data_IF_656441957230
#
_entry.id   IF_656441957230
#
_cell.length_a   1.000
_cell.length_b   1.000
_cell.length_c   1.000
_cell.angle_alpha   90.00
_cell.angle_beta   90.00
_cell.angle_gamma   90.00
#
_symmetry.space_group_name_H-M   'P 1'
#
loop_
_entity.id
_entity.type
_entity.pdbx_description
1 polymer ?
#
# COMPACT_ATOMS: atom_id res chain seq x y z
N UNK A 1 43.38 -0.73 14.21
CA UNK A 1 42.44 -0.09 13.52
C UNK A 1 41.75 -1.03 12.98
N UNK A 2 40.27 -0.95 13.69
CA UNK A 2 38.99 -1.82 12.81
C UNK A 2 38.09 -1.32 12.19
N UNK A 3 37.81 -1.00 10.80
CA UNK A 3 36.78 -0.16 10.18
C UNK A 3 35.67 -0.40 11.10
N UNK A 4 34.89 1.02 11.71
CA UNK A 4 33.28 -0.11 12.56
C UNK A 4 32.62 0.37 11.37
N UNK A 5 32.11 -0.85 10.83
CA UNK A 5 30.82 -1.44 10.24
C UNK A 5 29.56 -0.46 10.51
N UNK A 6 28.99 0.55 10.53
CA UNK A 6 27.66 1.14 10.91
C UNK A 6 26.28 0.27 10.21
N UNK A 7 26.30 -0.55 10.67
CA UNK A 7 25.02 -0.92 10.79
C UNK A 7 23.29 0.02 10.35
N UNK A 8 23.22 -0.07 9.05
CA UNK A 8 22.53 0.72 7.98
C UNK A 8 21.30 0.16 8.69
N UNK A 9 20.54 0.65 10.09
CA UNK A 9 19.36 0.10 10.74
C UNK A 9 18.65 1.59 10.66
N UNK A 10 19.39 2.93 10.06
CA UNK A 10 18.38 4.12 10.30
C UNK A 10 17.93 4.72 8.68
N UNK A 11 18.27 3.70 8.03
CA UNK A 11 17.40 3.80 6.42
C UNK A 11 16.66 3.10 5.84
N UNK A 12 16.00 2.56 7.49
CA UNK A 12 14.00 2.24 7.39
C UNK A 12 13.43 3.31 7.25
N UNK A 13 13.88 3.99 6.14
CA UNK A 13 13.12 5.03 6.50
C UNK A 13 11.40 5.05 5.80
N UNK A 14 10.61 5.42 7.34
CA UNK A 14 8.83 4.88 7.39
C UNK A 14 8.52 4.63 6.68
N UNK A 15 8.19 3.42 5.72
CA UNK A 15 7.38 3.01 4.67
C UNK A 15 5.80 3.52 5.56
N UNK A 16 5.11 4.52 5.60
CA UNK A 16 3.95 5.05 5.99
C UNK A 16 2.94 4.10 5.55
N UNK A 17 2.23 3.55 6.36
CA UNK A 17 1.10 2.50 6.08
C UNK A 17 -0.44 3.34 6.31
N UNK A 18 -0.83 3.36 5.29
CA UNK A 18 -2.57 4.22 5.24
C UNK A 18 -3.86 3.56 4.96
N UNK A 19 -4.57 3.63 6.32
CA UNK A 19 -5.89 2.71 6.31
C UNK A 19 -6.45 3.34 4.95
N UNK A 20 -6.90 2.36 4.53
CA UNK A 20 -7.82 2.55 2.99
C UNK A 20 -8.88 1.72 3.00
N UNK A 21 -10.31 2.11 2.86
CA UNK A 21 -11.47 1.70 2.92
C UNK A 21 -11.37 0.92 1.16
N UNK A 22 -11.99 0.02 0.65
CA UNK A 22 -12.33 -0.58 -0.42
C UNK A 22 -13.68 -0.82 -0.60
N UNK A 23 -14.40 0.10 -1.29
CA UNK A 23 -16.25 -0.02 -1.64
C UNK A 23 -16.01 0.09 -2.93
N UNK A 24 -15.88 -1.93 -3.31
CA UNK A 24 -16.13 -1.89 -4.85
C UNK A 24 -17.34 -1.31 -5.55
N UNK A 25 -18.53 -0.24 -4.91
CA UNK A 25 -19.56 -0.80 -5.71
C UNK A 25 -20.46 -1.65 -6.74
N UNK A 26 -21.31 -1.21 -7.38
CA UNK A 26 -22.15 -2.18 -8.19
C UNK A 26 -21.94 -2.12 -9.73
N UNK A 27 -22.33 -3.09 -10.56
CA UNK A 27 -22.04 -3.26 -11.81
C UNK A 27 -20.48 -3.80 -11.99
N UNK A 28 -19.52 -2.66 -12.68
CA UNK A 28 -18.48 -3.16 -13.04
C UNK A 28 -17.70 -2.49 -11.74
N UNK A 29 -18.36 -2.09 -10.64
CA UNK A 29 -17.09 -1.66 -10.09
C UNK A 29 -16.49 -2.97 -9.07
N UNK A 30 -16.52 -4.16 -8.78
CA UNK A 30 -15.50 -4.62 -8.22
C UNK A 30 -14.28 -4.75 -9.39
N UNK A 31 -14.69 -4.97 -10.70
CA UNK A 31 -13.76 -5.71 -11.65
C UNK A 31 -12.48 -4.31 -11.69
N UNK A 32 -12.87 -2.86 -11.83
CA UNK A 32 -12.59 -1.46 -11.91
C UNK A 32 -11.63 -1.85 -10.57
N UNK A 33 -11.91 -1.81 -9.22
CA UNK A 33 -11.28 -2.02 -7.83
C UNK A 33 -10.10 -2.55 -8.05
N UNK A 34 -10.83 -4.07 -8.29
CA UNK A 34 -9.35 -5.10 -8.22
C UNK A 34 -8.35 -4.54 -8.96
N UNK A 35 -8.10 -3.54 -10.20
CA UNK A 35 -6.87 -3.19 -11.11
C UNK A 35 -6.29 -2.54 -10.03
N UNK A 36 -7.59 -1.47 -10.03
CA UNK A 36 -6.85 -0.10 -8.94
C UNK A 36 -5.78 -0.40 -7.90
N UNK A 37 -6.54 -1.25 -7.26
CA UNK A 37 -5.55 -2.20 -5.86
C UNK A 37 -4.37 -2.49 -6.06
N UNK A 38 -4.31 -3.08 -7.57
CA UNK A 38 -3.05 -3.46 -7.97
C UNK A 38 -2.33 -2.17 -8.47
N UNK A 39 -2.72 -1.01 -9.32
CA UNK A 39 -1.92 -0.15 -9.62
C UNK A 39 -1.47 0.96 -8.13
N UNK A 40 -2.15 0.53 -6.88
CA UNK A 40 -1.70 1.40 -5.69
C UNK A 40 -0.72 0.64 -5.10
N UNK A 41 -0.98 -0.78 -5.21
CA UNK A 41 0.51 -1.55 -4.36
C UNK A 41 1.93 -1.40 -5.37
N UNK A 42 1.54 -1.03 -6.68
CA UNK A 42 3.43 -0.52 -7.31
C UNK A 42 3.62 0.52 -7.51
N UNK A 43 2.60 1.34 -7.00
CA UNK A 43 2.74 3.52 -6.42
C UNK A 43 3.40 2.91 -5.18
N UNK A 44 2.82 2.42 -4.16
CA UNK A 44 3.17 2.54 -2.98
C UNK A 44 5.12 1.63 -2.76
N UNK A 45 4.93 0.59 -3.34
CA UNK A 45 6.59 -0.11 -3.83
C UNK A 45 7.59 1.15 -4.34
N UNK A 46 6.78 2.16 -5.42
CA UNK A 46 7.85 3.35 -5.63
C UNK A 46 7.64 4.91 -4.82
N UNK A 47 6.41 5.04 -3.80
CA UNK A 47 6.84 6.23 -3.37
C UNK A 47 6.78 5.86 -1.96
N UNK A 48 7.14 4.45 -1.29
CA UNK A 48 7.52 4.31 -0.16
C UNK A 48 6.16 4.28 0.90
N UNK A 49 4.95 3.78 0.39
CA UNK A 49 3.56 3.55 1.09
C UNK A 49 2.98 2.09 1.07
N UNK A 50 2.15 1.91 2.37
CA UNK A 50 1.46 0.66 2.30
C UNK A 50 0.76 0.87 2.22
N UNK A 51 -0.44 0.25 1.93
CA UNK A 51 -2.02 0.14 1.53
C UNK A 51 -2.18 -0.87 3.11
N UNK A 52 -2.96 -0.54 4.14
CA UNK A 52 -4.24 -1.75 5.04
C UNK A 52 -5.50 -1.53 4.80
N UNK A 53 -5.93 -2.21 3.56
CA UNK A 53 -6.69 -2.43 2.86
C UNK A 53 -8.00 -3.12 3.87
N UNK A 54 -9.18 -2.58 3.74
CA UNK A 54 -10.14 -3.09 4.22
C UNK A 54 -11.06 -3.11 3.64
N UNK A 55 -12.16 -4.46 2.98
CA UNK A 55 -12.96 -3.87 2.72
C UNK A 55 -14.37 -3.99 3.05
N UNK A 56 -15.06 -3.59 2.54
CA UNK A 56 -16.60 -3.94 2.78
C UNK A 56 -17.56 -3.67 1.83
N UNK A 57 -18.92 -4.28 1.81
CA UNK A 57 -19.61 -4.56 1.09
C UNK A 57 -20.74 -3.31 0.68
N UNK A 58 -20.78 -2.20 -0.27
CA UNK A 58 -21.79 -0.98 -0.64
C UNK A 58 -21.53 -1.60 -1.90
N UNK A 59 -23.29 -1.27 -2.13
CA UNK A 59 -23.98 -1.79 -3.39
C UNK A 59 -25.09 -1.79 -2.94
N UNK A 60 -26.07 -1.64 -4.48
CA UNK A 60 -27.77 -1.95 -4.30
C UNK A 60 -27.83 -3.45 -4.94
#
# INVERSE_FOLDING_TARGET
MVPQTFSSSYLTGFMETLKFAVLPGDGIGPEVMTVALRVLEQAGQRFGFRLDATHADIGG
#
